data_IF_627090855868
#
_entry.id   IF_627090855868
#
_cell.length_a   1.000
_cell.length_b   1.000
_cell.length_c   1.000
_cell.angle_alpha   90.00
_cell.angle_beta   90.00
_cell.angle_gamma   90.00
#
_symmetry.space_group_name_H-M   'P 1'
#
loop_
_entity.id
_entity.type
_entity.pdbx_description
1 polymer ?
#
# COMPACT_ATOMS: atom_id res chain seq x y z
N UNK A 1 3.97 1.31 36.10
CA UNK A 1 3.36 0.05 35.52
C UNK A 1 4.20 0.02 33.93
N UNK A 2 4.81 -1.60 34.06
CA UNK A 2 5.97 -1.67 33.35
C UNK A 2 5.06 -2.53 31.99
N UNK A 3 4.41 -2.33 30.78
CA UNK A 3 3.92 -2.74 29.79
C UNK A 3 4.97 -3.90 29.31
N UNK A 4 4.36 -5.14 29.55
CA UNK A 4 4.80 -6.18 29.15
C UNK A 4 4.63 -6.56 27.85
N UNK A 5 6.08 -6.12 27.35
CA UNK A 5 6.66 -6.31 26.06
C UNK A 5 6.03 -7.84 25.51
N UNK A 6 5.26 -8.48 25.29
CA UNK A 6 5.25 -9.47 24.12
C UNK A 6 5.50 -8.99 23.02
N UNK A 7 7.03 -9.62 22.54
CA UNK A 7 7.55 -9.56 21.47
C UNK A 7 6.41 -10.28 20.31
N UNK A 8 6.06 -9.31 19.74
CA UNK A 8 4.71 -9.92 18.63
C UNK A 8 6.05 -10.73 17.36
N UNK A 9 5.36 -12.04 17.76
CA UNK A 9 6.12 -13.12 16.53
C UNK A 9 5.02 -12.66 15.47
N UNK A 10 5.43 -11.74 15.08
CA UNK A 10 4.60 -11.76 13.52
C UNK A 10 5.65 -12.73 12.32
N UNK A 11 4.88 -13.15 11.69
CA UNK A 11 5.28 -13.80 10.63
C UNK A 11 6.00 -13.14 10.09
N UNK A 12 7.43 -13.86 9.39
CA UNK A 12 7.95 -13.21 8.12
C UNK A 12 7.34 -12.75 7.14
N UNK A 13 6.79 -13.00 6.73
CA UNK A 13 6.26 -12.34 5.56
C UNK A 13 4.89 -11.46 5.52
N UNK A 14 4.75 -11.30 6.76
CA UNK A 14 4.14 -10.02 7.30
C UNK A 14 5.37 -9.08 7.27
N UNK A 15 6.14 -9.26 8.44
CA UNK A 15 7.42 -8.04 8.92
C UNK A 15 8.05 -7.62 7.41
N UNK A 16 8.27 -8.63 6.19
CA UNK A 16 9.08 -8.70 5.08
C UNK A 16 8.14 -7.65 4.07
N UNK A 17 6.83 -7.51 3.90
CA UNK A 17 5.81 -6.95 3.15
C UNK A 17 5.70 -5.47 3.84
N UNK A 18 4.80 -5.54 4.91
CA UNK A 18 4.54 -4.26 5.76
C UNK A 18 5.85 -3.46 6.30
N UNK A 19 6.69 -4.09 5.92
CA UNK A 19 8.03 -3.02 6.97
C UNK A 19 8.85 -2.89 6.09
N UNK A 20 9.18 -3.32 4.56
CA UNK A 20 10.03 -2.93 3.93
C UNK A 20 9.67 -3.18 2.12
N UNK A 21 8.72 -4.20 1.88
CA UNK A 21 8.49 -3.96 0.58
C UNK A 21 7.54 -3.15 0.03
N UNK A 22 6.32 -2.97 0.82
CA UNK A 22 5.60 -2.08 0.60
C UNK A 22 5.70 -0.39 1.05
N UNK A 23 6.48 0.14 1.96
CA UNK A 23 7.03 1.01 2.06
C UNK A 23 8.21 2.21 0.42
N UNK A 24 9.01 0.55 0.68
CA UNK A 24 9.50 1.13 -0.76
C UNK A 24 9.56 1.17 -1.82
N UNK A 25 7.96 0.70 -2.22
CA UNK A 25 7.18 0.56 -3.32
C UNK A 25 6.24 1.74 -3.58
N UNK A 26 5.47 2.50 -2.44
CA UNK A 26 4.92 3.30 -1.98
C UNK A 26 6.15 4.41 -2.61
N UNK A 27 7.05 4.62 -1.95
CA UNK A 27 7.69 5.25 -2.22
C UNK A 27 8.69 5.72 -3.71
N UNK A 28 9.01 4.87 -4.19
CA UNK A 28 8.68 4.79 -5.73
C UNK A 28 7.54 5.37 -6.59
N UNK A 29 6.84 4.91 -5.60
CA UNK A 29 5.46 5.96 -6.30
C UNK A 29 5.17 7.01 -6.64
N UNK A 30 5.91 8.02 -5.29
CA UNK A 30 5.51 8.87 -4.66
C UNK A 30 6.54 9.57 -6.00
N UNK A 31 7.82 8.98 -5.94
CA UNK A 31 9.38 9.07 -6.95
C UNK A 31 8.56 9.36 -8.10
N UNK A 32 7.82 8.67 -8.85
CA UNK A 32 7.30 8.64 -10.24
C UNK A 32 6.53 9.76 -10.02
N UNK A 33 5.32 10.05 -9.21
CA UNK A 33 4.46 11.07 -9.43
C UNK A 33 4.75 12.47 -9.62
N UNK A 34 6.18 12.53 -8.74
CA UNK A 34 7.04 13.78 -8.26
C UNK A 34 7.81 14.15 -9.16
N UNK A 35 9.08 13.25 -9.56
CA UNK A 35 10.11 13.44 -10.31
C UNK A 35 9.47 13.17 -12.16
N UNK A 36 8.85 12.09 -12.25
CA UNK A 36 8.54 11.16 -13.34
C UNK A 36 6.94 11.75 -14.02
N UNK A 37 6.60 12.77 -14.06
CA UNK A 37 5.45 12.84 -14.31
C UNK A 37 4.80 12.33 -15.33
N UNK A 38 5.29 12.84 -16.39
CA UNK A 38 4.87 12.79 -17.89
C UNK A 38 5.26 11.07 -18.09
N UNK A 39 6.20 10.16 -17.24
CA UNK A 39 6.64 9.05 -17.37
C UNK A 39 5.38 7.99 -16.67
N UNK A 40 4.85 8.68 -15.69
CA UNK A 40 3.82 8.24 -14.99
C UNK A 40 2.44 8.13 -15.53
N UNK A 41 2.22 9.09 -16.49
CA UNK A 41 1.02 9.54 -17.44
C UNK A 41 0.98 8.28 -18.24
N UNK A 42 2.10 8.38 -19.06
CA UNK A 42 2.04 7.66 -20.55
C UNK A 42 1.58 6.05 -19.75
N UNK A 43 2.48 5.40 -18.58
CA UNK A 43 2.26 4.07 -18.00
C UNK A 43 1.02 4.06 -17.49
N UNK A 44 -0.42 5.30 -16.96
CA UNK A 44 -1.04 5.05 -16.53
C UNK A 44 -2.15 5.05 -17.62
N UNK A 45 -2.29 5.77 -19.08
CA UNK A 45 -2.78 5.64 -20.24
C UNK A 45 -1.91 6.44 -21.04
N UNK A 46 -1.46 5.49 -22.34
CA UNK A 46 -0.56 6.49 -23.04
C UNK A 46 -1.71 6.76 -23.76
N UNK A 47 -2.63 6.75 -24.28
CA UNK A 47 -3.91 7.02 -25.40
C UNK A 47 -3.95 8.78 -24.75
N UNK A 48 -4.16 9.10 -23.48
CA UNK A 48 -4.67 10.17 -22.98
C UNK A 48 -3.77 10.67 -22.26
N UNK A 49 -2.52 10.39 -22.43
CA UNK A 49 -1.39 11.19 -21.78
C UNK A 49 -0.58 12.36 -22.63
N UNK A 50 -0.53 13.69 -22.16
CA UNK A 50 -0.60 14.76 -22.64
C UNK A 50 0.87 14.29 -23.05
N UNK A 51 1.44 15.69 -24.37
CA UNK A 51 2.57 16.17 -24.70
C UNK A 51 3.49 16.80 -23.71
N UNK A 52 2.75 17.38 -23.16
CA UNK A 52 3.55 18.48 -22.02
C UNK A 52 2.28 18.43 -20.32
N UNK A 53 2.69 17.71 -19.26
CA UNK A 53 1.99 17.78 -18.20
C UNK A 53 1.29 19.45 -17.65
N UNK A 54 0.47 19.80 -18.13
CA UNK A 54 -0.50 21.16 -17.86
C UNK A 54 -0.28 21.46 -15.80
N UNK A 55 -0.24 22.44 -15.94
CA UNK A 55 0.66 22.92 -14.61
C UNK A 55 -0.89 22.48 -13.57
N UNK A 56 -2.03 22.98 -13.34
CA UNK A 56 -2.80 21.73 -12.61
C UNK A 56 -2.55 20.45 -12.43
N UNK A 57 -2.72 19.96 -13.94
CA UNK A 57 -1.73 18.36 -13.42
C UNK A 57 -0.61 18.07 -12.76
N UNK A 58 0.11 19.18 -12.73
CA UNK A 58 1.27 18.75 -12.29
C UNK A 58 1.67 18.70 -11.05
N UNK A 59 0.77 20.15 -10.62
CA UNK A 59 0.56 20.31 -8.94
C UNK A 59 -0.13 18.98 -7.89
N UNK A 60 -1.16 19.17 -8.85
CA UNK A 60 -2.43 17.90 -8.25
C UNK A 60 -1.63 15.88 -8.59
N UNK A 61 -0.66 15.99 -8.93
CA UNK A 61 0.30 14.52 -9.38
C UNK A 61 1.02 14.85 -8.31
N UNK A 62 2.05 16.02 -7.95
CA UNK A 62 2.69 16.39 -7.30
C UNK A 62 2.31 16.21 -5.19
N UNK A 63 0.66 16.67 -5.27
CA UNK A 63 -0.19 15.98 -4.05
C UNK A 63 -0.08 14.57 -3.87
N UNK A 64 -0.74 13.62 -5.37
CA UNK A 64 -0.71 12.71 -5.04
C UNK A 64 0.44 12.15 -4.40
N UNK A 65 2.03 12.23 -5.24
CA UNK A 65 3.53 12.29 -4.38
C UNK A 65 3.48 12.13 -2.79
N UNK A 66 2.83 13.12 -2.53
CA UNK A 66 2.82 13.74 -1.47
C UNK A 66 2.35 12.35 -0.07
N UNK A 67 1.45 12.40 -1.13
CA UNK A 67 0.34 11.20 -0.11
C UNK A 67 0.96 9.76 0.05
N UNK A 68 1.31 9.21 -1.22
CA UNK A 68 2.40 8.53 -1.02
C UNK A 68 3.51 8.50 -0.38
N UNK A 69 3.97 9.59 -0.33
CA UNK A 69 5.28 9.58 1.13
C UNK A 69 4.82 9.62 2.20
N UNK A 70 3.62 10.30 2.41
CA UNK A 70 2.93 9.87 3.58
C UNK A 70 2.41 8.23 4.32
N UNK A 71 2.08 8.00 2.87
CA UNK A 71 2.10 6.16 3.25
C UNK A 71 2.92 5.51 3.50
N UNK A 72 4.19 5.50 2.82
CA UNK A 72 5.55 4.86 2.71
C UNK A 72 6.09 5.08 4.44
N UNK A 73 5.85 6.27 4.76
CA UNK A 73 6.70 7.19 6.33
C UNK A 73 5.78 6.38 7.54
N UNK A 74 4.42 6.31 7.40
CA UNK A 74 3.15 6.12 8.36
C UNK A 74 3.27 4.33 8.60
N UNK A 75 4.20 3.82 7.41
CA UNK A 75 3.99 2.20 7.30
C UNK A 75 5.77 2.15 8.37
N UNK A 76 6.50 2.87 7.63
CA UNK A 76 7.40 2.49 7.86
C UNK A 76 7.94 3.14 9.58
N UNK A 77 7.29 4.06 9.89
CA UNK A 77 7.89 4.79 11.25
C UNK A 77 7.09 4.24 12.39
N UNK A 78 5.27 4.42 12.34
CA UNK A 78 3.97 3.71 13.26
C UNK A 78 4.06 2.41 13.54
N UNK A 79 4.06 1.76 12.46
CA UNK A 79 4.54 0.26 12.40
C UNK A 79 5.90 -0.46 13.12
N UNK A 80 6.97 0.31 13.09
CA UNK A 80 7.93 -0.08 13.74
C UNK A 80 8.19 0.46 15.12
N UNK A 81 6.96 1.72 15.40
CA UNK A 81 7.67 2.51 16.75
C UNK A 81 6.74 1.69 17.81
N UNK A 82 5.53 0.66 17.18
CA UNK A 82 5.05 0.38 18.00
C UNK A 82 4.51 -1.62 17.97
N UNK A 83 4.74 -2.63 18.71
CA UNK A 83 4.06 -3.58 18.74
C UNK A 83 2.70 -4.85 19.17
N UNK A 84 1.82 -3.21 19.53
CA UNK A 84 0.48 -3.30 19.79
C UNK A 84 -0.16 -3.85 18.66
N UNK A 85 -0.93 -5.07 18.96
CA UNK A 85 -1.46 -5.39 18.07
C UNK A 85 -3.07 -4.82 17.32
N UNK A 86 -3.48 -4.04 18.19
CA UNK A 86 -4.64 -3.19 18.04
C UNK A 86 -4.13 -1.78 17.06
N UNK A 87 -2.74 -1.10 17.32
CA UNK A 87 -2.04 0.04 16.27
C UNK A 87 -1.94 -0.79 14.95
N UNK A 88 -1.16 -1.94 14.48
CA UNK A 88 -1.36 -2.77 13.54
C UNK A 88 -2.57 -3.36 12.57
N UNK A 89 -3.29 -3.63 13.56
CA UNK A 89 -4.66 -3.84 12.59
C UNK A 89 -5.38 -2.53 12.46
N UNK A 90 -5.44 -1.29 13.46
CA UNK A 90 -6.27 0.11 12.81
C UNK A 90 -5.44 0.24 11.60
N UNK A 91 -3.91 0.80 11.59
CA UNK A 91 -3.24 1.07 10.38
C UNK A 91 -3.80 0.19 9.32
N UNK A 92 -3.30 -1.05 9.05
CA UNK A 92 -3.78 -1.77 8.22
C UNK A 92 -4.78 -2.05 7.55
N UNK A 93 -5.94 -1.37 8.46
CA UNK A 93 -7.40 -1.57 8.00
C UNK A 93 -7.71 -0.29 7.69
N UNK A 94 -6.58 1.22 7.73
CA UNK A 94 -7.19 2.19 6.75
C UNK A 94 -6.64 2.26 5.86
N UNK A 95 -5.16 1.16 5.67
CA UNK A 95 -4.80 1.38 4.44
C UNK A 95 -5.37 0.41 3.65
N UNK A 96 -6.01 -0.86 3.71
CA UNK A 96 -7.12 -1.62 3.44
C UNK A 96 -8.15 -0.91 2.44
N UNK A 97 -8.78 0.53 3.42
CA UNK A 97 -9.61 1.26 2.70
C UNK A 97 -8.98 2.10 1.49
N UNK A 98 -7.46 2.42 1.64
CA UNK A 98 -6.75 3.35 0.97
C UNK A 98 -6.74 2.18 -0.43
N UNK A 99 -6.24 1.34 -0.13
CA UNK A 99 -6.03 -0.19 -1.62
C UNK A 99 -7.61 -0.01 -2.33
N UNK A 100 -8.70 0.00 -1.55
CA UNK A 100 -9.47 0.10 -2.29
C UNK A 100 -10.55 1.00 -3.42
N UNK A 101 -9.88 2.49 -2.64
CA UNK A 101 -9.82 3.73 -2.75
C UNK A 101 -8.66 3.92 -4.21
N UNK A 102 -7.85 3.44 -4.51
CA UNK A 102 -6.99 2.81 -5.08
C UNK A 102 -7.28 2.61 -6.64
N UNK A 103 -7.71 1.51 -5.88
CA UNK A 103 -8.29 0.34 -7.28
C UNK A 103 -9.82 0.99 -7.92
N UNK A 104 -10.27 1.89 -7.36
CA UNK A 104 -11.47 2.18 -7.55
C UNK A 104 -11.79 3.57 -8.70
N UNK A 105 -10.17 4.54 -8.09
CA UNK A 105 -9.89 5.59 -8.96
C UNK A 105 -9.47 5.02 -10.34
N UNK A 106 -9.12 3.88 -10.52
CA UNK A 106 -8.48 3.38 -11.89
C UNK A 106 -10.08 3.14 -12.77
N UNK A 107 -11.39 3.17 -12.40
CA UNK A 107 -12.54 2.63 -12.97
C UNK A 107 -12.68 3.13 -14.26
N UNK A 108 -12.51 4.45 -14.77
CA UNK A 108 -11.98 5.20 -15.99
C UNK A 108 -11.31 4.82 -16.94
N UNK A 109 -10.57 4.11 -16.71
CA UNK A 109 -9.59 3.51 -17.63
C UNK A 109 -10.40 2.38 -18.13
N UNK A 110 -11.81 2.16 -17.66
CA UNK A 110 -12.72 0.90 -18.63
C UNK A 110 -12.36 -0.54 -17.70
N UNK A 111 -13.11 -1.22 -17.94
CA UNK A 111 -12.87 -2.51 -17.09
C UNK A 111 -11.56 -3.54 -17.36
N UNK A 112 -11.13 -3.28 -18.58
CA UNK A 112 -10.04 -4.53 -19.03
C UNK A 112 -9.01 -4.27 -17.83
N UNK A 113 -8.54 -3.08 -17.58
CA UNK A 113 -7.49 -3.03 -16.63
C UNK A 113 -7.23 -3.73 -15.29
N UNK A 114 -8.60 -4.21 -14.94
CA UNK A 114 -8.47 -5.00 -13.43
C UNK A 114 -8.62 -6.65 -14.11
N UNK A 115 -8.50 -7.08 -15.54
CA UNK A 115 -8.60 -8.28 -15.67
C UNK A 115 -8.01 -8.81 -17.03
N UNK A 116 -7.16 -7.82 -17.83
CA UNK A 116 -6.77 -8.07 -18.91
C UNK A 116 -5.31 -7.90 -18.60
N UNK A 117 -4.75 -9.15 -18.11
CA UNK A 117 -3.11 -9.81 -17.38
C UNK A 117 -2.39 -9.88 -18.79
N UNK A 118 -2.66 -9.53 -19.72
CA UNK A 118 -1.62 -9.79 -21.55
C UNK A 118 -1.73 -8.71 -21.63
N UNK A 119 -2.50 -7.84 -21.31
CA UNK A 119 -2.37 -6.44 -22.01
C UNK A 119 -1.77 -5.67 -21.14
N UNK A 120 -1.20 -5.71 -20.12
CA UNK A 120 -0.69 -4.77 -19.04
C UNK A 120 1.03 -4.73 -19.01
N UNK A 121 0.95 -3.25 -19.32
CA UNK A 121 2.31 -2.89 -19.11
C UNK A 121 3.00 -2.31 -17.46
N UNK A 122 4.39 -1.40 -17.49
CA UNK A 122 5.04 -2.10 -16.49
C UNK A 122 4.29 -1.16 -15.20
N UNK A 123 3.40 -0.05 -15.42
CA UNK A 123 2.66 0.80 -14.36
C UNK A 123 1.40 -0.13 -14.32
N UNK A 124 0.48 -0.72 -15.00
CA UNK A 124 -0.57 -1.77 -15.01
C UNK A 124 -0.07 -3.25 -13.80
N UNK A 125 1.25 -3.56 -14.03
CA UNK A 125 1.18 -4.51 -12.68
C UNK A 125 1.70 -3.83 -11.69
N UNK A 126 2.21 -2.79 -11.65
CA UNK A 126 2.43 -1.77 -10.17
C UNK A 126 0.59 -1.43 -9.54
N UNK A 127 -0.08 -0.65 -10.03
CA UNK A 127 -1.37 -0.35 -9.90
C UNK A 127 -2.29 -1.42 -9.16
N UNK A 128 -2.47 -2.44 -9.89
CA UNK A 128 -3.80 -3.52 -9.99
C UNK A 128 -3.05 -4.87 -9.05
N UNK A 129 -2.38 -5.70 -9.94
CA UNK A 129 -2.19 -6.76 -8.71
C UNK A 129 -1.12 -6.64 -7.81
N UNK A 130 -0.57 -5.51 -7.71
CA UNK A 130 0.51 -5.18 -6.36
C UNK A 130 -0.26 -4.66 -5.67
N UNK A 131 -1.41 -3.89 -5.25
CA UNK A 131 -2.36 -3.16 -4.60
C UNK A 131 -3.35 -4.40 -4.18
N UNK A 132 -3.54 -4.94 -5.14
CA UNK A 132 -4.30 -6.65 -4.93
C UNK A 132 -3.49 -7.38 -3.74
N UNK A 133 -2.63 -7.76 -4.38
CA UNK A 133 -1.25 -8.65 -3.12
C UNK A 133 -1.56 -7.61 -2.08
N UNK A 134 -0.92 -6.49 -1.71
CA UNK A 134 -0.89 -5.74 -0.24
C UNK A 134 -2.37 -5.59 0.17
N UNK A 135 -3.69 -5.53 0.02
CA UNK A 135 -5.02 -5.33 0.36
C UNK A 135 -5.50 -6.98 0.76
N UNK A 136 -4.90 -8.11 -0.25
CA UNK A 136 -5.21 -9.12 0.35
C UNK A 136 -4.24 -9.86 1.35
N UNK A 137 -3.36 -9.78 1.78
CA UNK A 137 -2.00 -9.93 2.84
C UNK A 137 -2.59 -8.85 3.91
N UNK A 138 -3.23 -7.69 3.86
CA UNK A 138 -4.62 -7.07 5.00
C UNK A 138 -4.99 -7.33 5.40
N UNK A 139 -5.88 -8.17 4.61
CA UNK A 139 -7.40 -9.11 4.77
C UNK A 139 -6.49 -9.95 5.63
N UNK A 140 -5.87 -11.09 5.36
CA UNK A 140 -5.25 -12.05 5.94
C UNK A 140 -4.90 -11.74 7.39
N UNK A 141 -4.23 -10.36 7.59
CA UNK A 141 -3.92 -10.26 8.84
C UNK A 141 -4.77 -9.76 9.93
N UNK A 142 -5.98 -8.92 9.36
CA UNK A 142 -6.84 -8.61 9.88
C UNK A 142 -8.10 -9.64 10.24
N UNK A 143 -8.16 -10.89 9.10
CA UNK A 143 -8.66 -11.90 9.71
C UNK A 143 -8.23 -12.96 10.69
N UNK A 144 -6.75 -12.19 11.20
CA UNK A 144 -6.04 -13.45 11.97
C UNK A 144 -5.38 -14.29 11.61
N UNK A 145 -5.00 -14.19 10.00
CA UNK A 145 -4.40 -15.73 9.62
C UNK A 145 -2.65 -15.86 9.83
N UNK A 146 -2.79 -17.18 10.36
CA UNK A 146 -1.14 -16.66 10.99
C UNK A 146 -0.87 -16.66 12.08
N UNK A 147 -1.83 -15.73 13.06
CA UNK A 147 -1.34 -14.74 14.16
C UNK A 147 -1.72 -15.47 14.81
N UNK A 148 -1.95 -16.82 15.24
CA UNK A 148 -2.25 -17.76 16.19
C UNK A 148 -1.39 -18.16 17.10
N UNK A 149 0.27 -17.36 16.87
CA UNK A 149 1.13 -18.22 18.22
C UNK A 149 1.15 -16.46 19.15
N UNK A 150 0.93 -15.77 18.27
CA UNK A 150 1.02 -14.41 19.32
C UNK A 150 -0.49 -14.55 20.39
N UNK A 151 -1.29 -15.03 19.99
CA UNK A 151 -2.47 -15.27 21.28
C UNK A 151 -1.63 -16.21 22.65
N UNK A 152 -0.57 -15.95 23.12
CA UNK A 152 -0.20 -17.04 23.86
C UNK A 152 -1.16 -16.84 25.18
N UNK A 153 -2.09 -17.33 25.39
CA UNK A 153 -3.02 -18.07 26.66
C UNK A 153 -2.53 -16.89 28.03
N UNK A 154 -3.68 -15.91 28.13
CA UNK A 154 -4.45 -16.17 29.76
C UNK A 154 -4.60 -17.42 29.87
N UNK A 155 -3.43 -18.16 31.24
CA UNK A 155 -4.05 -18.99 32.13
C UNK A 155 -4.17 -18.61 32.63
N UNK A 156 -5.72 -18.87 33.15
CA UNK A 156 -5.99 -18.21 34.41
C UNK A 156 -5.22 -19.51 35.21
N UNK A 157 -4.17 -18.90 36.60
CA UNK A 157 -4.31 -19.37 37.47
C UNK A 157 -5.12 -18.85 38.87
#
# INVERSE_FOLDING_TARGET
MASQRVALRLPVAYRAFFLLIEPLSALAGAFYNHFRQQRYLELLDAASAPSQVPLSTSVAMSQLANMYLFFAINEALVLRSTWDLRVWRTVLLVLLIADLGHLYSMKELGPAIYYNVAGWNAGDWGNVPWVYAGATLRICFLAGVGLDDSRRTRKTQ
#
